data_IF_803570463714
#
_entry.id   IF_803570463714
#
_cell.length_a   1.000
_cell.length_b   1.000
_cell.length_c   1.000
_cell.angle_alpha   90.00
_cell.angle_beta   90.00
_cell.angle_gamma   90.00
#
_symmetry.space_group_name_H-M   'P 1'
#
loop_
_entity.id
_entity.type
_entity.pdbx_description
1 polymer ?
#
# COMPACT_ATOMS: atom_id res chain seq x y z
N UNK A 1 63.94 -13.59 4.09
CA UNK A 1 64.71 -14.77 3.39
C UNK A 1 63.57 -15.36 2.63
N UNK A 2 64.20 -15.98 1.58
CA UNK A 2 63.47 -16.45 0.39
C UNK A 2 63.77 -18.46 0.13
N UNK A 3 62.86 -19.00 0.41
CA UNK A 3 62.94 -20.28 -0.21
C UNK A 3 61.79 -20.63 -1.35
N UNK A 4 61.51 -20.07 -2.40
CA UNK A 4 61.41 -20.87 -3.57
C UNK A 4 61.65 -22.37 -3.59
N UNK A 5 60.81 -23.16 -3.87
CA UNK A 5 61.47 -24.64 -4.65
C UNK A 5 60.51 -25.74 -5.71
N UNK A 6 59.66 -25.99 -6.44
CA UNK A 6 60.04 -27.20 -6.93
C UNK A 6 58.43 -27.75 -7.40
N UNK A 7 57.19 -27.30 -8.60
CA UNK A 7 57.19 -28.02 -9.06
C UNK A 7 56.35 -29.24 -9.39
N UNK A 8 54.95 -29.29 -9.89
CA UNK A 8 54.35 -29.79 -11.25
C UNK A 8 55.09 -31.09 -11.63
N UNK A 9 53.78 -32.44 -11.77
CA UNK A 9 53.35 -32.47 -13.12
C UNK A 9 51.59 -32.59 -13.17
N UNK A 10 51.32 -32.02 -14.40
CA UNK A 10 50.08 -32.16 -14.12
C UNK A 10 48.90 -31.69 -15.46
N UNK A 11 50.47 -31.48 -16.35
CA UNK A 11 49.88 -30.34 -17.75
C UNK A 11 50.33 -30.97 -18.51
N UNK A 12 49.89 -32.38 -18.91
CA UNK A 12 50.28 -33.46 -20.09
C UNK A 12 49.43 -34.31 -20.81
N UNK A 13 47.50 -34.24 -19.78
CA UNK A 13 46.69 -34.87 -20.45
C UNK A 13 45.37 -34.04 -21.19
N UNK A 14 45.71 -32.83 -21.04
CA UNK A 14 45.09 -31.76 -21.84
C UNK A 14 44.67 -31.70 -23.33
N UNK A 15 46.06 -32.34 -24.12
CA UNK A 15 46.24 -31.10 -25.13
C UNK A 15 46.07 -32.61 -26.72
N UNK A 16 45.76 -33.17 -26.25
CA UNK A 16 45.44 -35.09 -27.05
C UNK A 16 43.74 -34.67 -27.32
N UNK A 17 42.87 -33.94 -26.51
CA UNK A 17 41.46 -34.58 -27.12
C UNK A 17 40.87 -33.16 -27.41
N UNK A 18 41.72 -31.79 -27.92
CA UNK A 18 40.97 -31.08 -29.09
C UNK A 18 41.19 -31.19 -30.16
N UNK A 19 42.68 -32.15 -31.01
CA UNK A 19 42.57 -32.18 -32.36
C UNK A 19 41.87 -32.53 -32.69
N UNK A 20 40.70 -33.55 -32.34
CA UNK A 20 40.00 -34.38 -32.54
C UNK A 20 38.68 -33.74 -33.16
N UNK A 21 38.18 -32.72 -32.34
CA UNK A 21 37.09 -32.08 -32.62
C UNK A 21 36.75 -31.12 -34.04
N UNK A 22 37.36 -30.71 -34.08
CA UNK A 22 37.85 -29.10 -34.95
C UNK A 22 37.58 -30.30 -36.53
N UNK A 23 38.22 -31.53 -37.04
CA UNK A 23 37.57 -31.85 -38.31
C UNK A 23 36.39 -32.35 -38.88
N UNK A 24 35.84 -32.58 -37.49
CA UNK A 24 34.27 -33.07 -37.72
C UNK A 24 33.22 -31.73 -37.96
N UNK A 25 33.56 -30.75 -37.39
CA UNK A 25 32.59 -28.98 -37.98
C UNK A 25 32.53 -29.05 -39.34
N UNK A 26 34.35 -29.17 -39.68
CA UNK A 26 34.25 -28.27 -41.23
C UNK A 26 33.57 -28.87 -42.38
N UNK A 27 33.32 -30.00 -42.33
CA UNK A 27 32.19 -31.10 -43.20
C UNK A 27 30.88 -31.11 -43.11
N UNK A 28 30.54 -30.98 -41.70
CA UNK A 28 28.89 -30.97 -41.84
C UNK A 28 28.61 -29.34 -42.17
N UNK A 29 29.24 -28.39 -42.63
CA UNK A 29 28.88 -26.89 -42.76
C UNK A 29 28.59 -26.94 -43.82
N UNK A 30 29.05 -27.41 -45.30
CA UNK A 30 29.09 -26.91 -46.29
C UNK A 30 27.89 -28.01 -47.37
N UNK A 31 27.49 -28.70 -46.45
CA UNK A 31 25.98 -29.30 -47.30
C UNK A 31 24.45 -28.75 -46.61
N UNK A 32 24.47 -27.50 -45.77
CA UNK A 32 23.10 -27.63 -44.80
C UNK A 32 22.68 -26.19 -45.31
N UNK A 33 23.52 -25.33 -46.50
CA UNK A 33 23.32 -24.15 -46.99
C UNK A 33 21.95 -24.12 -48.13
N UNK A 34 21.99 -25.10 -48.85
CA UNK A 34 20.85 -24.81 -50.40
C UNK A 34 19.69 -24.88 -49.30
N UNK A 35 19.01 -25.96 -48.31
CA UNK A 35 17.64 -26.14 -48.01
C UNK A 35 16.89 -24.99 -47.32
N UNK A 36 17.99 -24.60 -46.18
CA UNK A 36 17.22 -23.22 -45.66
C UNK A 36 16.68 -21.58 -46.57
N UNK A 37 16.91 -21.95 -47.57
CA UNK A 37 16.38 -21.24 -48.59
C UNK A 37 15.26 -21.04 -48.91
N UNK A 38 14.72 -22.50 -49.14
CA UNK A 38 13.22 -22.99 -49.19
C UNK A 38 11.85 -22.75 -48.02
N UNK A 39 12.71 -22.86 -47.58
CA UNK A 39 11.58 -23.25 -46.15
C UNK A 39 11.28 -20.98 -45.58
N UNK A 40 12.06 -20.24 -46.18
CA UNK A 40 11.56 -19.05 -45.97
C UNK A 40 10.88 -18.31 -46.35
N UNK A 41 9.90 -18.98 -47.41
CA UNK A 41 9.13 -18.24 -48.59
C UNK A 41 7.17 -18.79 -48.15
N UNK A 42 7.56 -18.97 -47.01
CA UNK A 42 6.04 -19.99 -46.82
C UNK A 42 5.50 -19.13 -45.14
N UNK A 43 5.76 -18.24 -45.27
CA UNK A 43 5.25 -17.91 -44.14
C UNK A 43 3.54 -17.83 -43.33
N UNK A 44 2.87 -18.36 -44.33
CA UNK A 44 1.45 -18.82 -44.00
C UNK A 44 1.28 -20.20 -43.31
N UNK A 45 2.28 -21.44 -43.79
CA UNK A 45 2.49 -22.12 -42.76
C UNK A 45 2.94 -22.52 -41.81
N UNK A 46 4.04 -21.92 -41.53
CA UNK A 46 4.60 -21.59 -40.10
C UNK A 46 3.87 -21.14 -38.68
N UNK A 47 3.23 -19.93 -39.39
CA UNK A 47 1.85 -19.42 -38.40
C UNK A 47 0.64 -20.71 -37.87
N UNK A 48 0.26 -21.17 -38.73
CA UNK A 48 -0.85 -22.17 -38.68
C UNK A 48 -0.43 -23.77 -37.48
N UNK A 49 1.15 -24.16 -37.62
CA UNK A 49 1.66 -25.10 -37.03
C UNK A 49 1.67 -24.81 -35.64
N UNK A 50 1.85 -23.13 -35.79
CA UNK A 50 2.46 -22.65 -34.12
C UNK A 50 1.37 -22.67 -33.08
N UNK A 51 -0.23 -21.58 -34.16
CA UNK A 51 -1.18 -21.91 -33.26
C UNK A 51 -1.64 -23.55 -32.98
N UNK A 52 -1.69 -24.05 -33.93
CA UNK A 52 -2.43 -25.67 -33.58
C UNK A 52 -1.34 -26.40 -32.34
N UNK A 53 -0.02 -25.85 -32.34
CA UNK A 53 1.18 -26.87 -31.36
C UNK A 53 0.09 -25.63 -30.29
N UNK A 54 0.14 -24.56 -29.81
CA UNK A 54 -0.10 -23.52 -29.00
C UNK A 54 -1.49 -24.00 -27.93
N UNK A 55 -2.57 -24.10 -29.43
CA UNK A 55 -3.92 -24.56 -28.79
C UNK A 55 -3.94 -26.46 -28.39
N UNK A 56 -2.94 -27.08 -28.82
CA UNK A 56 -2.65 -28.77 -28.45
C UNK A 56 -2.02 -28.61 -27.05
N UNK A 57 -1.11 -27.96 -26.59
CA UNK A 57 -0.67 -27.92 -25.59
C UNK A 57 -1.74 -26.99 -24.27
N UNK A 58 -2.25 -26.01 -24.59
CA UNK A 58 -3.34 -25.49 -23.75
C UNK A 58 -4.70 -26.61 -23.41
N UNK A 59 -5.03 -27.03 -24.71
CA UNK A 59 -6.11 -28.40 -24.55
C UNK A 59 -5.37 -29.58 -23.78
N UNK A 60 -4.15 -29.74 -23.95
CA UNK A 60 -3.71 -30.86 -23.51
C UNK A 60 -3.45 -30.60 -21.83
N UNK A 61 -3.00 -29.23 -21.37
CA UNK A 61 -2.69 -29.26 -19.99
C UNK A 61 -3.72 -28.72 -19.73
N UNK A 62 -5.24 -28.54 -19.63
CA UNK A 62 -6.53 -28.22 -19.53
C UNK A 62 -7.18 -29.79 -19.58
N UNK A 63 -7.07 -30.40 -20.66
CA UNK A 63 -7.36 -31.97 -20.14
C UNK A 63 -6.86 -32.68 -19.42
N UNK A 64 -5.27 -32.68 -19.28
CA UNK A 64 -4.48 -33.23 -18.21
C UNK A 64 -5.00 -32.99 -16.56
N UNK A 65 -4.80 -31.66 -16.73
CA UNK A 65 -5.60 -31.18 -15.06
C UNK A 65 -6.75 -31.13 -15.02
N UNK A 66 -7.83 -31.64 -16.31
CA UNK A 66 -9.20 -32.05 -16.02
C UNK A 66 -9.26 -33.47 -15.77
N UNK A 67 -8.81 -34.63 -16.38
CA UNK A 67 -8.64 -35.86 -15.81
C UNK A 67 -7.72 -36.12 -14.94
N UNK A 68 -6.35 -35.28 -14.64
CA UNK A 68 -5.00 -36.14 -13.72
C UNK A 68 -5.88 -35.55 -12.23
N UNK A 69 -6.08 -34.15 -12.13
CA UNK A 69 -6.71 -34.14 -10.67
C UNK A 69 -7.83 -34.39 -10.07
N UNK A 70 -9.23 -34.97 -10.64
CA UNK A 70 -10.03 -35.84 -10.07
C UNK A 70 -9.60 -36.92 -10.00
N UNK A 71 -8.55 -37.61 -10.36
CA UNK A 71 -8.36 -38.74 -9.91
C UNK A 71 -6.96 -39.07 -8.88
N UNK A 72 -6.04 -37.98 -8.96
CA UNK A 72 -5.55 -37.72 -7.70
C UNK A 72 -6.24 -37.03 -6.60
N UNK A 73 -7.32 -36.53 -6.56
CA UNK A 73 -8.43 -36.24 -5.38
C UNK A 73 -9.22 -37.54 -4.96
N UNK A 74 -9.31 -37.74 -5.75
CA UNK A 74 -10.37 -39.20 -5.71
C UNK A 74 -9.34 -40.45 -5.30
N UNK A 75 -8.13 -40.27 -5.63
CA UNK A 75 -7.21 -41.74 -4.72
C UNK A 75 -6.43 -41.26 -3.57
N UNK A 76 -6.38 -39.94 -3.39
CA UNK A 76 -5.99 -39.21 -2.32
C UNK A 76 -7.30 -39.51 -1.44
N UNK A 77 -8.18 -39.08 -1.31
CA UNK A 77 -9.69 -39.81 -0.63
C UNK A 77 -9.53 -40.73 -0.52
N UNK A 78 -9.76 -41.94 -1.21
CA UNK A 78 -9.90 -43.37 -0.82
C UNK A 78 -9.13 -43.66 -0.08
N UNK A 79 -7.80 -43.30 -0.13
CA UNK A 79 -6.76 -43.90 0.68
C UNK A 79 -7.01 -43.26 2.33
N UNK A 80 -7.28 -41.96 2.26
CA UNK A 80 -7.63 -40.75 3.27
C UNK A 80 -8.74 -41.76 4.40
N UNK A 81 -9.82 -41.84 4.10
CA UNK A 81 -11.10 -42.57 4.16
C UNK A 81 -10.82 -43.71 4.71
N UNK A 82 -9.86 -44.71 4.12
CA UNK A 82 -9.94 -46.10 4.93
C UNK A 82 -8.54 -45.77 5.98
N UNK A 83 -7.40 -45.18 6.02
CA UNK A 83 -6.61 -45.38 6.87
C UNK A 83 -6.36 -43.63 7.87
N UNK A 84 -7.67 -42.77 7.72
CA UNK A 84 -7.19 -41.79 8.46
C UNK A 84 -9.00 -41.69 9.57
N UNK A 85 -8.52 -41.89 10.68
CA UNK A 85 -9.78 -42.07 11.84
C UNK A 85 -10.54 -40.77 11.63
N UNK A 86 -11.77 -40.83 11.40
CA UNK A 86 -12.95 -39.69 11.10
C UNK A 86 -12.49 -38.25 12.02
N UNK A 87 -11.82 -38.12 13.47
CA UNK A 87 -11.66 -37.01 14.31
C UNK A 87 -10.37 -36.38 13.33
N UNK A 88 -9.12 -37.14 12.66
CA UNK A 88 -8.05 -36.37 12.32
C UNK A 88 -8.30 -35.43 10.86
N UNK A 89 -9.53 -36.47 10.38
CA UNK A 89 -10.10 -35.75 8.66
C UNK A 89 -10.51 -34.29 9.75
N UNK A 90 -11.22 -34.17 10.81
CA UNK A 90 -11.69 -33.33 11.36
C UNK A 90 -10.92 -32.10 11.48
N UNK A 91 -10.05 -32.31 12.05
CA UNK A 91 -8.90 -31.59 12.46
C UNK A 91 -7.75 -30.60 11.12
N UNK A 92 -7.36 -31.84 10.29
CA UNK A 92 -7.21 -31.28 8.84
C UNK A 92 -8.03 -30.32 8.15
N UNK A 93 -9.35 -30.53 7.85
CA UNK A 93 -9.92 -29.61 7.43
C UNK A 93 -10.03 -27.83 7.82
N UNK A 94 -10.23 -28.52 9.56
CA UNK A 94 -9.97 -26.63 10.48
C UNK A 94 -9.03 -26.47 10.02
N UNK A 95 -7.62 -26.93 10.12
CA UNK A 95 -6.26 -26.78 9.75
C UNK A 95 -5.95 -25.83 8.11
N UNK A 96 -6.67 -26.72 7.34
CA UNK A 96 -7.02 -26.15 5.63
C UNK A 96 -7.98 -25.07 5.78
N UNK A 97 -9.03 -24.52 6.50
CA UNK A 97 -9.63 -23.09 6.92
C UNK A 97 -8.64 -22.25 7.45
N UNK A 98 -8.15 -22.39 8.71
CA UNK A 98 -7.53 -21.37 9.38
C UNK A 98 -5.85 -21.14 8.58
N UNK A 99 -5.49 -21.95 7.61
CA UNK A 99 -4.22 -21.59 6.54
C UNK A 99 -5.09 -20.59 5.23
N UNK A 100 -6.51 -20.99 4.93
CA UNK A 100 -6.84 -20.63 3.59
C UNK A 100 -7.42 -18.74 4.46
N UNK A 101 -7.90 -18.91 5.25
CA UNK A 101 -8.37 -17.70 6.39
C UNK A 101 -6.91 -16.85 6.62
N UNK A 102 -5.97 -17.37 6.95
CA UNK A 102 -4.89 -16.59 7.29
C UNK A 102 -4.44 -16.24 5.52
N UNK A 103 -4.34 -16.89 4.90
CA UNK A 103 -3.47 -16.49 3.20
C UNK A 103 -4.46 -15.52 2.49
N UNK A 104 -5.93 -15.57 2.67
CA UNK A 104 -6.82 -14.46 2.54
C UNK A 104 -6.32 -13.30 3.35
N UNK A 105 -6.15 -13.05 4.86
CA UNK A 105 -6.00 -11.83 5.24
C UNK A 105 -4.71 -11.89 4.88
N UNK A 106 -3.60 -12.31 4.85
CA UNK A 106 -2.12 -11.57 4.24
C UNK A 106 -1.98 -11.10 2.92
N UNK A 107 -3.37 -11.70 2.21
CA UNK A 107 -3.66 -11.12 0.71
C UNK A 107 -4.06 -9.55 0.66
N UNK A 108 -5.33 -9.68 1.69
CA UNK A 108 -6.16 -8.44 2.06
C UNK A 108 -4.83 -7.56 2.45
N UNK A 109 -4.04 -7.84 3.33
CA UNK A 109 -2.85 -6.72 4.16
C UNK A 109 -2.25 -6.73 2.67
N UNK A 110 -1.46 -7.24 2.08
CA UNK A 110 -0.82 -6.36 0.98
C UNK A 110 -1.43 -6.04 -0.45
N UNK A 111 -3.06 -6.61 -0.15
CA UNK A 111 -3.54 -5.82 -1.65
C UNK A 111 -4.09 -4.34 -1.08
N UNK A 112 -3.97 -4.12 0.10
CA UNK A 112 -4.23 -2.63 0.96
C UNK A 112 -2.80 -1.94 0.75
N UNK A 113 -1.58 -2.41 0.84
CA UNK A 113 -0.39 -2.10 0.94
C UNK A 113 -0.20 -1.83 -0.68
N UNK A 114 -0.79 -2.44 -1.32
CA UNK A 114 -0.42 -2.24 -3.34
C UNK A 114 -1.61 -1.64 -3.68
N UNK A 115 -2.09 -0.76 -3.24
CA UNK A 115 -3.00 0.63 -3.60
C UNK A 115 -2.71 2.06 -2.92
N UNK A 116 -1.65 2.12 -2.61
CA UNK A 116 -0.79 3.30 -2.29
C UNK A 116 -0.40 3.71 -3.26
N UNK A 117 -1.21 4.95 -4.21
CA UNK A 117 -1.01 5.40 -4.90
C UNK A 117 -0.34 6.90 -4.48
N UNK A 118 0.91 7.03 -4.18
CA UNK A 118 1.62 8.27 -3.68
C UNK A 118 0.90 9.80 -4.21
N UNK A 119 0.73 9.40 -5.37
CA UNK A 119 0.31 10.97 -6.07
C UNK A 119 -1.38 11.26 -5.32
N UNK A 120 -2.15 10.40 -5.00
CA UNK A 120 -3.04 10.84 -4.20
C UNK A 120 -3.11 11.44 -3.19
N UNK A 121 -2.54 11.05 -2.45
CA UNK A 121 -1.73 11.42 -0.73
C UNK A 121 -1.65 12.84 -1.33
N UNK A 122 -0.45 13.41 -1.92
CA UNK A 122 -0.19 14.47 -2.33
C UNK A 122 -1.08 15.54 -2.60
N UNK A 123 -1.71 15.17 -3.41
CA UNK A 123 -2.91 15.76 -3.70
C UNK A 123 -3.93 15.84 -2.29
N UNK A 124 -4.44 14.71 -1.61
CA UNK A 124 -4.86 15.32 -0.64
C UNK A 124 -4.97 16.05 0.44
N UNK A 125 -2.91 15.39 0.63
CA UNK A 125 -2.60 16.47 1.69
C UNK A 125 -2.57 17.82 2.02
N UNK A 126 -2.32 18.17 0.28
CA UNK A 126 -2.41 19.78 -0.32
C UNK A 126 -3.75 19.92 0.55
N UNK A 127 -5.07 19.62 0.20
CA UNK A 127 -6.18 19.66 0.27
C UNK A 127 -6.46 19.79 1.51
N UNK A 128 -5.72 19.07 2.67
CA UNK A 128 -5.78 18.98 3.90
C UNK A 128 -5.34 20.60 4.58
N UNK A 129 -4.22 21.07 4.17
CA UNK A 129 -3.22 21.87 4.83
C UNK A 129 -4.13 23.36 4.17
N UNK A 130 -4.68 23.59 3.28
CA UNK A 130 -5.05 24.37 2.85
C UNK A 130 -6.33 24.57 3.67
N UNK A 131 -7.23 23.42 3.66
CA UNK A 131 -8.80 23.50 4.65
C UNK A 131 -8.31 24.06 6.08
N UNK A 132 -7.36 23.29 6.56
CA UNK A 132 -6.59 23.62 7.76
C UNK A 132 -6.36 25.33 7.98
N UNK A 133 -4.95 26.06 6.90
CA UNK A 133 -5.32 27.24 6.32
C UNK A 133 -6.06 28.40 6.32
N UNK A 134 -7.42 27.70 6.04
CA UNK A 134 -8.36 28.46 6.05
C UNK A 134 -9.33 28.60 7.13
N UNK A 135 -9.37 27.51 7.82
CA UNK A 135 -9.40 27.45 9.59
C UNK A 135 -9.28 28.01 10.29
N UNK A 136 -7.62 28.35 10.19
CA UNK A 136 -7.27 29.29 11.29
C UNK A 136 -7.25 30.85 10.54
N UNK A 137 -7.17 31.15 9.20
CA UNK A 137 -7.87 32.41 9.41
C UNK A 137 -9.17 33.06 9.49
N UNK A 138 -10.33 31.79 10.01
CA UNK A 138 -11.01 31.90 10.33
C UNK A 138 -11.60 32.27 11.84
N UNK A 139 -10.68 31.36 12.16
CA UNK A 139 -10.37 31.68 14.10
C UNK A 139 -9.84 33.11 14.02
N UNK A 140 -8.75 33.08 13.50
CA UNK A 140 -7.91 34.52 13.92
C UNK A 140 -8.88 35.56 13.85
N UNK A 141 -9.58 35.80 12.48
CA UNK A 141 -10.55 36.89 12.28
C UNK A 141 -11.51 37.38 13.18
N UNK A 142 -12.26 36.44 13.74
CA UNK A 142 -12.92 36.24 15.17
C UNK A 142 -12.18 36.80 16.04
N UNK A 143 -11.10 36.34 16.28
CA UNK A 143 -10.50 36.56 17.66
C UNK A 143 -9.74 38.11 17.57
N UNK A 144 -9.70 38.45 16.24
CA UNK A 144 -9.60 39.98 15.95
C UNK A 144 -10.71 40.56 16.21
N UNK A 145 -11.79 40.73 15.77
CA UNK A 145 -13.59 40.99 15.51
C UNK A 145 -13.41 41.21 17.61
N UNK A 146 -13.15 40.17 17.96
CA UNK A 146 -13.35 39.98 19.70
C UNK A 146 -12.92 41.18 20.23
N UNK A 147 -11.66 41.39 20.05
CA UNK A 147 -10.59 41.80 20.30
C UNK A 147 -11.05 44.05 20.19
N UNK A 148 -11.18 44.00 19.04
CA UNK A 148 -11.64 45.08 18.66
C UNK A 148 -12.74 45.34 19.25
N UNK A 149 -13.62 44.82 19.52
CA UNK A 149 -14.94 44.88 20.16
C UNK A 149 -14.68 45.12 21.58
N UNK A 150 -13.60 44.60 22.30
CA UNK A 150 -13.54 44.71 23.85
C UNK A 150 -12.88 46.22 23.72
N UNK A 151 -11.95 46.69 22.62
CA UNK A 151 -10.88 47.51 22.73
C UNK A 151 -11.99 49.01 22.70
N UNK A 152 -12.99 49.01 22.25
CA UNK A 152 -13.87 49.82 21.69
C UNK A 152 -15.40 50.02 23.23
N UNK A 153 -15.72 48.56 23.52
CA UNK A 153 -16.18 48.88 25.29
C UNK A 153 -15.38 49.58 26.32
N UNK A 154 -14.18 49.23 26.39
CA UNK A 154 -13.03 49.50 27.49
C UNK A 154 -13.16 51.18 27.55
N UNK A 155 -12.87 51.80 26.46
CA UNK A 155 -13.18 53.21 26.34
C UNK A 155 -14.32 53.76 26.92
N UNK A 156 -15.47 53.25 26.95
CA UNK A 156 -16.77 53.61 27.06
C UNK A 156 -17.21 53.13 28.57
N UNK A 157 -16.72 52.14 29.34
CA UNK A 157 -17.34 51.93 30.92
C UNK A 157 -16.56 50.52 30.99
N UNK A 158 -15.45 51.35 32.74
CA UNK A 158 -15.07 49.81 32.81
C UNK A 158 -15.16 49.04 33.68
N UNK A 159 -16.71 48.89 34.28
CA UNK A 159 -17.53 48.15 35.07
C UNK A 159 -18.50 47.19 34.24
N UNK A 160 -18.60 46.74 33.08
CA UNK A 160 -19.42 45.94 32.89
C UNK A 160 -19.04 44.71 33.44
N UNK A 161 -20.24 43.85 34.08
CA UNK A 161 -20.43 42.67 34.59
C UNK A 161 -21.14 42.10 33.39
N UNK A 162 -21.23 42.57 32.07
CA UNK A 162 -21.99 42.00 30.87
C UNK A 162 -20.70 41.56 29.91
N UNK A 163 -19.35 41.73 30.06
CA UNK A 163 -18.61 41.24 29.65
C UNK A 163 -18.30 39.91 29.28
N UNK A 164 -18.62 38.95 30.50
CA UNK A 164 -18.23 37.38 30.46
C UNK A 164 -19.43 36.88 29.86
N UNK A 165 -20.71 37.46 29.69
CA UNK A 165 -21.83 36.67 29.07
C UNK A 165 -21.90 37.04 27.53
N UNK A 166 -21.33 38.40 27.10
CA UNK A 166 -20.76 38.62 25.83
C UNK A 166 -19.79 37.41 25.09
N UNK A 167 -18.89 37.59 25.83
CA UNK A 167 -17.90 36.47 25.64
C UNK A 167 -18.20 35.31 25.70
N UNK A 168 -19.06 34.30 26.45
CA UNK A 168 -19.51 33.19 26.05
C UNK A 168 -20.42 33.17 25.23
N UNK A 169 -21.31 34.31 24.63
CA UNK A 169 -22.45 34.07 23.75
C UNK A 169 -21.54 34.23 22.47
N UNK A 170 -20.36 34.87 22.37
CA UNK A 170 -19.70 35.38 21.13
C UNK A 170 -18.77 34.30 20.63
N UNK A 171 -18.07 33.28 21.48
CA UNK A 171 -17.39 31.99 21.44
C UNK A 171 -18.77 30.77 21.14
N UNK A 172 -20.14 30.69 21.78
CA UNK A 172 -20.85 30.02 21.03
C UNK A 172 -21.32 30.17 19.61
N UNK A 173 -21.66 31.31 19.46
CA UNK A 173 -21.75 31.62 17.80
C UNK A 173 -20.74 31.50 17.09
N UNK A 174 -19.23 31.89 17.41
CA UNK A 174 -18.28 31.37 16.68
C UNK A 174 -18.04 30.00 16.53
N UNK A 175 -17.91 29.29 17.44
CA UNK A 175 -18.03 27.73 16.97
C UNK A 175 -19.16 27.31 16.26
N UNK A 176 -20.83 27.71 16.27
CA UNK A 176 -21.41 27.24 15.53
C UNK A 176 -21.37 27.54 14.21
N UNK A 177 -20.79 28.82 13.64
CA UNK A 177 -20.53 28.85 12.36
C UNK A 177 -19.00 28.54 12.27
N UNK A 178 -18.54 28.40 12.89
CA UNK A 178 -16.94 27.12 12.43
C UNK A 178 -17.72 25.96 11.98
N UNK A 179 -18.43 25.05 12.67
CA UNK A 179 -18.51 23.95 12.70
C UNK A 179 -19.77 24.37 11.07
N UNK A 180 -20.73 24.58 11.01
CA UNK A 180 -21.24 25.30 9.89
C UNK A 180 -20.64 25.22 8.50
N UNK A 181 -20.17 26.22 8.27
CA UNK A 181 -19.02 26.25 7.35
C UNK A 181 -17.97 24.92 7.19
N UNK A 182 -17.18 24.82 7.78
CA UNK A 182 -16.11 23.72 7.94
C UNK A 182 -16.76 22.23 7.98
N UNK A 183 -17.86 22.05 9.29
CA UNK A 183 -18.01 20.98 9.33
C UNK A 183 -17.85 19.71 8.45
N UNK A 184 -18.52 20.09 7.73
CA UNK A 184 -18.92 18.97 6.04
C UNK A 184 -17.74 18.85 5.26
N UNK A 185 -16.79 19.55 5.31
CA UNK A 185 -15.65 19.31 4.52
C UNK A 185 -14.33 18.54 6.01
N UNK A 186 -14.57 18.85 7.16
CA UNK A 186 -13.41 18.02 8.08
C UNK A 186 -13.96 16.62 8.56
N UNK A 187 -15.16 16.66 8.53
CA UNK A 187 -16.17 15.01 8.40
C UNK A 187 -15.37 14.74 7.24
N UNK A 188 -15.93 15.10 6.11
CA UNK A 188 -15.23 14.26 4.79
C UNK A 188 -13.63 14.25 4.92
N UNK A 189 -12.43 15.20 5.53
CA UNK A 189 -11.09 14.80 5.22
C UNK A 189 -11.09 13.70 6.20
N UNK A 190 -11.62 13.57 7.60
CA UNK A 190 -11.31 12.75 8.60
C UNK A 190 -11.87 11.43 8.12
N UNK A 191 -12.71 11.23 7.73
CA UNK A 191 -13.50 9.69 7.16
C UNK A 191 -12.22 9.35 6.19
N UNK A 192 -11.68 10.53 5.49
CA UNK A 192 -10.44 10.07 4.52
C UNK A 192 -9.45 9.45 5.17
N UNK A 193 -8.89 10.57 6.03
CA UNK A 193 -7.69 9.94 7.21
C UNK A 193 -7.91 8.74 7.78
N UNK A 194 -8.83 8.52 7.99
CA UNK A 194 -9.77 7.37 9.07
C UNK A 194 -9.50 6.07 8.13
N UNK A 195 -9.56 6.13 6.40
CA UNK A 195 -9.33 4.71 5.36
C UNK A 195 -7.70 4.92 5.61
N UNK A 196 -6.95 5.78 5.57
CA UNK A 196 -5.61 5.28 5.74
C UNK A 196 -4.89 5.12 7.06
N UNK A 197 -5.71 5.13 7.86
CA UNK A 197 -4.85 4.58 9.08
C UNK A 197 -4.98 5.47 10.20
N UNK A 198 -4.89 6.55 9.83
CA UNK A 198 -4.90 8.01 10.72
C UNK A 198 -6.50 8.44 11.18
N UNK A 199 -5.61 7.86 12.38
CA UNK A 199 -7.18 8.12 13.25
C UNK A 199 -7.21 9.72 14.56
N UNK A 200 -8.30 10.34 14.47
CA UNK A 200 -8.09 11.16 15.24
C UNK A 200 -8.60 10.90 16.90
N UNK A 201 -7.28 11.83 17.36
CA UNK A 201 -7.19 11.25 18.79
C UNK A 201 -8.39 11.70 19.57
N UNK A 202 -9.10 10.71 20.48
CA UNK A 202 -10.29 10.58 21.30
C UNK A 202 -10.31 12.38 22.12
N UNK A 203 -9.23 12.28 22.32
CA UNK A 203 -9.08 13.77 23.32
C UNK A 203 -9.73 15.29 22.47
N UNK A 204 -8.99 15.36 21.11
CA UNK A 204 -9.64 16.32 20.50
C UNK A 204 -10.96 16.51 20.01
N UNK A 205 -11.64 15.13 19.91
CA UNK A 205 -12.97 15.11 20.09
C UNK A 205 -13.64 15.97 21.26
N UNK A 206 -13.27 15.42 22.43
CA UNK A 206 -13.78 16.32 23.41
C UNK A 206 -13.67 17.39 23.37
N UNK A 207 -12.77 17.95 22.96
CA UNK A 207 -12.31 19.42 23.36
C UNK A 207 -12.80 20.28 22.14
N UNK A 208 -12.90 19.47 21.11
CA UNK A 208 -13.46 20.30 19.67
C UNK A 208 -14.74 21.22 20.27
N UNK A 209 -15.14 21.13 20.94
CA UNK A 209 -16.99 22.08 21.87
C UNK A 209 -16.05 23.35 22.39
N UNK A 210 -14.57 23.32 22.90
CA UNK A 210 -13.85 24.21 23.57
C UNK A 210 -12.97 24.80 23.47
N UNK A 211 -11.96 24.45 22.40
CA UNK A 211 -11.33 24.36 21.97
C UNK A 211 -10.91 24.16 20.17
N UNK A 212 -11.24 24.96 19.22
CA UNK A 212 -11.58 24.72 18.27
C UNK A 212 -10.35 24.93 16.90
N UNK A 213 -9.09 25.36 17.88
CA UNK A 213 -8.00 25.20 17.46
C UNK A 213 -7.08 23.89 17.02
N UNK A 214 -7.36 22.81 17.58
CA UNK A 214 -6.92 21.15 18.07
C UNK A 214 -7.42 20.75 16.56
N UNK A 215 -7.97 20.53 15.48
CA UNK A 215 -9.00 20.03 14.63
C UNK A 215 -8.10 20.64 13.47
N UNK A 216 -7.82 22.05 13.16
CA UNK A 216 -7.22 22.63 12.22
C UNK A 216 -5.41 22.13 12.45
N UNK A 217 -5.11 22.67 13.87
CA UNK A 217 -3.49 22.14 13.78
C UNK A 217 -3.00 20.47 13.52
N UNK A 218 -3.55 19.71 13.75
CA UNK A 218 -4.43 17.97 13.52
C UNK A 218 -4.27 17.82 11.66
N UNK A 219 -5.39 18.63 11.16
CA UNK A 219 -5.21 18.90 10.05
C UNK A 219 -4.29 19.22 9.04
N UNK A 220 -3.68 20.32 9.57
CA UNK A 220 -2.47 20.88 8.94
C UNK A 220 -1.38 20.02 9.03
N UNK A 221 -0.75 19.47 10.09
CA UNK A 221 0.18 18.32 10.03
C UNK A 221 -0.03 17.18 9.34
N UNK A 222 -1.43 16.94 9.62
CA UNK A 222 -1.37 15.17 8.84
C UNK A 222 -1.33 15.33 7.13
N UNK A 223 -1.89 16.44 6.48
CA UNK A 223 -1.45 17.08 5.00
C UNK A 223 0.22 17.61 5.22
N UNK A 224 0.69 18.54 5.91
CA UNK A 224 1.64 18.24 5.56
C UNK A 224 2.51 16.75 5.22
N UNK A 225 2.01 15.59 6.06
CA UNK A 225 3.03 14.63 6.57
C UNK A 225 2.48 14.04 4.71
N UNK A 226 1.36 13.63 4.64
CA UNK A 226 0.63 13.19 3.30
C UNK A 226 1.00 14.04 1.75
N UNK A 227 1.25 15.09 2.05
CA UNK A 227 1.82 16.08 0.92
C UNK A 227 3.40 15.47 0.89
N UNK A 228 4.20 15.39 1.82
CA UNK A 228 5.47 14.68 1.70
C UNK A 228 5.39 13.36 1.12
N UNK A 229 4.44 12.90 1.21
CA UNK A 229 3.92 11.14 0.77
C UNK A 229 4.73 10.04 2.10
N UNK A 230 4.91 10.97 3.55
CA UNK A 230 5.32 10.13 4.54
C UNK A 230 3.60 9.76 5.15
N UNK A 231 3.19 9.05 4.70
CA UNK A 231 1.73 8.30 5.06
C UNK A 231 1.83 7.39 6.48
N UNK A 232 3.33 6.12 6.61
CA UNK A 232 3.75 5.54 7.47
C UNK A 232 3.59 6.45 8.88
N UNK A 233 4.68 7.50 8.49
CA UNK A 233 5.09 8.98 9.77
C UNK A 233 3.35 9.12 10.35
N UNK A 234 2.53 9.98 9.24
CA UNK A 234 1.15 10.27 9.70
C UNK A 234 0.84 9.33 10.46
N UNK A 235 0.47 7.95 10.38
CA UNK A 235 0.14 7.03 11.16
C UNK A 235 0.35 6.71 12.72
N UNK A 236 1.82 6.55 12.33
CA UNK A 236 2.36 6.45 13.99
C UNK A 236 2.26 7.73 14.63
N UNK A 237 2.29 8.70 14.60
CA UNK A 237 2.27 10.25 14.74
C UNK A 237 0.79 10.09 15.62
N UNK A 238 -0.16 9.71 14.24
CA UNK A 238 -1.69 9.52 14.87
C UNK A 238 -2.03 8.58 16.20
N UNK A 239 -0.72 7.38 17.02
CA UNK A 239 -1.22 6.54 17.45
C UNK A 239 -0.04 6.86 18.95
N UNK A 240 0.71 8.20 18.51
CA UNK A 240 1.43 8.76 19.82
C UNK A 240 0.68 9.50 20.50
N UNK A 241 0.89 9.18 21.96
CA UNK A 241 0.11 9.98 23.26
C UNK A 241 0.87 10.92 23.18
N UNK A 242 2.16 11.26 22.70
CA UNK A 242 3.16 12.18 23.48
C UNK A 242 2.68 13.54 22.35
N UNK A 243 2.73 12.91 21.43
CA UNK A 243 2.40 14.10 20.29
C UNK A 243 1.16 14.78 20.60
N UNK A 244 0.14 13.41 20.58
CA UNK A 244 -1.39 14.34 21.04
C UNK A 244 -1.31 15.36 22.27
N UNK A 245 -0.40 15.33 23.54
CA UNK A 245 -0.24 16.27 24.31
C UNK A 245 0.33 17.55 23.67
N UNK A 246 1.13 17.56 22.77
CA UNK A 246 2.09 18.91 22.33
C UNK A 246 1.14 19.70 21.77
N UNK A 247 -0.30 18.83 20.88
CA UNK A 247 -0.97 20.04 19.85
C UNK A 247 -1.71 20.73 21.01
N UNK A 248 -2.06 20.48 22.42
CA UNK A 248 -3.18 20.65 23.46
C UNK A 248 -1.99 22.13 24.04
N UNK A 249 -0.53 21.67 24.17
CA UNK A 249 -0.17 23.02 25.24
C UNK A 249 1.14 23.57 24.52
#
# INVERSE_FOLDING_TARGET
MASSGLHKPFLLVQVATMGKVETAKSTAAKNVRPLTKWVRTMPMVGRGVEVSLSLLEQLGIKGFVMTSLPVIIYGWAAWFFDYVPWWAAILLLLAAIFFVLGAAHRILLIRTASRFDPSKYEEFGQELVDLSKDMFRFLSDRMREQRDHHARMTDQDPVSIHSWQADRDFEQISGRLFFERFGPQTMRALALLQRIGVQLPPHMIATASHRQNGIPQFLGLMGQLLEEGNVSEAIEISQDRDFIWQIQH
#
